data_IF_959972420479
#
_entry.id   IF_959972420479
#
_cell.length_a   1.000
_cell.length_b   1.000
_cell.length_c   1.000
_cell.angle_alpha   90.00
_cell.angle_beta   90.00
_cell.angle_gamma   90.00
#
_symmetry.space_group_name_H-M   'P 1'
#
loop_
_entity.id
_entity.type
_entity.pdbx_description
1 polymer ?
#
# COMPACT_ATOMS: atom_id res chain seq x y z
N UNK A 1 3.46 -32.34 17.99
CA UNK A 1 3.14 -31.72 17.05
C UNK A 1 3.02 -30.08 16.55
N UNK A 2 3.97 -29.99 15.09
CA UNK A 2 3.90 -28.52 15.18
C UNK A 2 2.73 -28.22 13.90
N UNK A 3 2.65 -27.13 14.35
CA UNK A 3 1.19 -26.54 14.03
C UNK A 3 1.32 -25.19 13.79
N UNK A 4 2.10 -24.67 14.11
CA UNK A 4 2.77 -22.93 13.60
C UNK A 4 3.23 -22.26 12.50
N UNK A 5 3.12 -23.07 11.10
CA UNK A 5 3.66 -22.66 9.91
C UNK A 5 2.54 -21.94 9.44
N UNK A 6 1.50 -22.71 9.44
CA UNK A 6 0.49 -21.84 8.55
C UNK A 6 -0.28 -20.83 8.73
N UNK A 7 -0.37 -20.46 10.24
CA UNK A 7 -0.79 -19.43 10.70
C UNK A 7 -0.06 -18.19 10.63
N UNK A 8 1.24 -18.30 10.29
CA UNK A 8 2.67 -16.90 10.39
C UNK A 8 2.01 -16.57 8.56
N UNK A 9 2.10 -17.49 7.67
CA UNK A 9 2.29 -17.42 6.25
C UNK A 9 0.90 -16.78 5.61
N UNK A 10 -0.19 -17.56 6.44
CA UNK A 10 -2.08 -16.84 6.06
C UNK A 10 -1.66 -15.17 6.54
N UNK A 11 -0.95 -14.75 7.63
CA UNK A 11 -0.96 -13.58 8.11
C UNK A 11 -0.60 -12.76 7.08
N UNK A 12 0.76 -13.01 7.08
CA UNK A 12 1.98 -12.63 5.81
C UNK A 12 1.33 -12.05 4.50
N UNK A 13 0.36 -13.23 3.90
CA UNK A 13 -0.35 -12.99 2.72
C UNK A 13 -1.62 -11.82 2.68
N UNK A 14 -2.16 -11.90 3.95
CA UNK A 14 -3.45 -10.84 3.88
C UNK A 14 -3.02 -9.83 4.50
N UNK A 15 -1.77 -9.12 4.91
CA UNK A 15 -0.90 -8.10 5.00
C UNK A 15 -0.22 -7.38 4.00
N UNK A 16 0.30 -8.68 3.14
CA UNK A 16 0.30 -7.87 1.79
C UNK A 16 -0.70 -7.64 0.36
N UNK A 17 -2.05 -8.35 0.67
CA UNK A 17 -3.04 -8.02 -0.47
C UNK A 17 -3.58 -6.72 0.33
N UNK A 18 -3.66 -6.79 1.45
CA UNK A 18 -3.75 -5.15 2.46
C UNK A 18 -3.45 -4.13 1.86
N UNK A 19 -2.09 -4.03 1.44
CA UNK A 19 -1.48 -3.24 1.25
C UNK A 19 -1.46 -2.72 -0.19
N UNK A 20 -1.52 -4.38 -0.75
CA UNK A 20 -1.91 -3.62 -2.23
C UNK A 20 -3.39 -3.16 -2.67
N UNK A 21 -4.43 -3.10 -2.17
CA UNK A 21 -5.51 -2.32 -1.61
C UNK A 21 -5.34 -1.35 -1.09
N UNK A 22 -4.88 -1.03 -0.03
CA UNK A 22 -4.64 0.43 0.11
C UNK A 22 -3.66 1.42 -1.21
N UNK A 23 -3.16 0.83 -1.35
CA UNK A 23 -1.79 1.41 -2.82
C UNK A 23 -3.44 1.62 -3.97
N UNK A 24 -3.94 0.23 -4.08
CA UNK A 24 -4.55 0.88 -5.42
C UNK A 24 -5.87 2.12 -4.57
N UNK A 25 -6.37 2.25 -3.51
CA UNK A 25 -7.15 3.25 -3.19
C UNK A 25 -6.55 4.33 -3.09
N UNK A 26 -5.22 4.84 -2.63
CA UNK A 26 -4.51 5.69 -2.56
C UNK A 26 -4.47 6.60 -4.38
N UNK A 27 -3.85 5.65 -4.92
CA UNK A 27 -3.74 5.57 -6.36
C UNK A 27 -5.10 6.55 -7.19
N UNK A 28 -6.02 5.93 -7.02
CA UNK A 28 -7.72 6.74 -7.49
C UNK A 28 -7.67 7.68 -6.93
N UNK A 29 -7.50 8.02 -5.10
CA UNK A 29 -7.88 9.09 -4.74
C UNK A 29 -7.11 10.17 -5.15
N UNK A 30 -5.19 10.18 -5.71
CA UNK A 30 -4.78 10.93 -6.29
C UNK A 30 -5.50 11.15 -7.43
N UNK A 31 -5.60 10.18 -8.14
CA UNK A 31 -6.43 10.61 -9.79
C UNK A 31 -7.71 11.52 -9.89
N UNK A 32 -8.26 11.05 -8.84
CA UNK A 32 -9.54 12.00 -8.36
C UNK A 32 -9.35 13.14 -8.02
N UNK A 33 -7.93 13.31 -7.47
CA UNK A 33 -7.83 15.00 -6.59
C UNK A 33 -8.65 15.03 -5.21
N UNK A 34 -8.91 13.92 -5.17
CA UNK A 34 -9.87 13.83 -3.84
C UNK A 34 -8.83 14.70 -2.62
N UNK A 35 -8.99 15.57 -1.34
CA UNK A 35 -8.34 16.01 -0.57
C UNK A 35 -7.98 14.73 0.35
N UNK A 36 -6.83 15.28 0.86
CA UNK A 36 -6.40 14.56 2.25
C UNK A 36 -6.36 12.68 1.57
N UNK A 37 -5.91 12.29 0.62
CA UNK A 37 -6.10 11.17 0.08
C UNK A 37 -5.63 9.95 1.08
N UNK A 38 -4.62 10.37 2.28
CA UNK A 38 -3.65 8.61 2.64
C UNK A 38 -5.01 9.10 4.08
N UNK A 39 -5.48 9.91 4.42
CA UNK A 39 -6.57 9.60 4.91
C UNK A 39 -7.93 9.10 4.61
N UNK A 40 -8.52 9.73 3.62
CA UNK A 40 -9.37 8.76 2.80
C UNK A 40 -9.19 6.76 2.55
N UNK A 41 -8.35 7.10 2.29
CA UNK A 41 -7.08 5.47 2.14
C UNK A 41 -7.29 4.81 3.33
N UNK A 42 -7.44 5.12 4.56
CA UNK A 42 -7.08 4.96 6.25
C UNK A 42 -9.33 4.35 6.14
N UNK A 43 -9.63 5.29 5.51
CA UNK A 43 -10.97 5.03 5.64
C UNK A 43 -11.96 3.77 5.13
N UNK A 44 -10.94 4.01 3.86
CA UNK A 44 -11.19 2.68 3.15
C UNK A 44 -10.72 1.41 3.15
N UNK A 45 -9.39 1.68 3.95
CA UNK A 45 -9.31 0.23 4.47
C UNK A 45 -10.16 -0.38 5.07
N UNK A 46 -10.41 0.59 6.45
CA UNK A 46 -11.45 0.16 7.97
C UNK A 46 -12.59 0.11 6.89
N UNK A 47 -13.10 0.33 6.10
CA UNK A 47 -14.68 -0.12 5.49
C UNK A 47 -14.84 -1.29 4.60
N UNK A 48 -13.86 -1.77 3.85
CA UNK A 48 -13.83 -2.64 3.03
C UNK A 48 -13.04 -4.15 3.27
N UNK A 49 -11.76 -3.98 4.25
CA UNK A 49 -10.66 -4.97 5.13
C UNK A 49 -11.37 -5.23 6.31
N UNK A 50 -12.78 -4.88 6.77
CA UNK A 50 -13.45 -5.38 8.36
C UNK A 50 -12.17 -5.29 9.65
N UNK A 51 -11.75 -3.87 9.23
CA UNK A 51 -11.06 -3.60 10.20
C UNK A 51 -11.02 -2.54 11.39
N UNK A 52 -10.86 -2.64 12.30
CA UNK A 52 -11.33 -1.08 12.92
C UNK A 52 -10.93 0.05 12.56
N UNK A 53 -11.32 1.28 12.78
CA UNK A 53 -10.82 2.20 12.35
C UNK A 53 -9.52 2.73 12.74
N UNK A 54 -9.05 2.69 14.25
CA UNK A 54 -8.13 2.47 14.53
C UNK A 54 -6.78 1.68 13.97
N UNK A 55 -6.89 0.96 13.95
CA UNK A 55 -5.94 -0.22 13.38
C UNK A 55 -5.78 0.15 12.10
N UNK A 56 -6.84 0.12 11.28
CA UNK A 56 -6.26 0.71 9.72
C UNK A 56 -5.94 2.12 9.39
N UNK A 57 -5.86 2.72 10.47
CA UNK A 57 -5.34 4.29 10.73
C UNK A 57 -3.87 4.00 10.79
N UNK A 58 -3.81 2.98 11.54
CA UNK A 58 -2.01 2.80 12.55
C UNK A 58 -1.47 1.89 11.52
N UNK A 59 -2.40 0.84 10.44
CA UNK A 59 -1.83 0.23 9.12
C UNK A 59 -1.54 1.10 8.28
N UNK A 60 -1.91 2.27 7.30
CA UNK A 60 -1.46 2.95 6.77
C UNK A 60 -0.60 3.94 6.98
N UNK A 61 -0.36 4.12 8.29
CA UNK A 61 0.66 5.33 8.46
C UNK A 61 2.13 4.41 8.87
N UNK A 62 2.06 3.32 9.72
CA UNK A 62 3.19 2.25 9.53
C UNK A 62 3.29 1.77 8.27
N UNK A 63 2.66 1.89 7.10
CA UNK A 63 2.91 1.54 6.12
C UNK A 63 3.01 2.34 4.71
N UNK A 64 3.12 3.93 5.23
CA UNK A 64 2.92 4.76 4.15
C UNK A 64 3.77 5.18 2.88
N UNK A 65 5.20 4.65 3.16
CA UNK A 65 6.31 4.68 2.36
C UNK A 65 5.62 3.81 1.07
N UNK A 66 5.88 2.50 2.01
CA UNK A 66 5.44 1.24 0.62
C UNK A 66 4.02 1.08 -0.11
N UNK A 67 2.93 2.21 0.78
CA UNK A 67 1.55 2.79 0.21
C UNK A 67 2.08 3.33 -0.71
N UNK A 68 3.03 4.79 -0.91
CA UNK A 68 2.84 5.84 -1.71
C UNK A 68 3.74 4.75 -2.77
N UNK A 69 4.84 4.04 -2.57
CA UNK A 69 5.41 3.71 -3.99
C UNK A 69 4.69 2.70 -4.55
N UNK A 70 3.75 1.79 -3.91
CA UNK A 70 3.03 1.07 -4.81
C UNK A 70 2.07 1.92 -5.40
N UNK A 71 1.37 2.55 -5.08
CA UNK A 71 0.44 3.63 -6.03
C UNK A 71 1.48 4.62 -6.66
N UNK A 72 2.54 4.89 -6.96
CA UNK A 72 3.40 5.20 -7.98
C UNK A 72 3.23 4.40 -8.53
N UNK A 73 3.84 2.91 -8.52
CA UNK A 73 4.04 1.92 -9.31
C UNK A 73 2.57 1.91 -10.33
N UNK A 74 1.40 1.64 -9.27
CA UNK A 74 0.45 1.87 -10.27
C UNK A 74 -0.35 2.80 -11.00
N UNK A 75 0.30 3.86 -10.44
CA UNK A 75 -0.34 5.38 -11.67
C UNK A 75 0.46 5.23 -12.24
N UNK A 76 2.31 4.27 -13.06
CA UNK A 76 3.02 4.53 -13.59
C UNK A 76 2.90 3.29 -14.69
N UNK A 77 1.90 2.43 -14.49
CA UNK A 77 2.00 1.49 -15.27
C UNK A 77 0.36 0.83 -16.14
N UNK A 78 0.47 0.27 -17.19
CA UNK A 78 -0.62 -0.05 -18.14
C UNK A 78 -0.60 -1.60 -18.14
N UNK A 79 0.34 -2.16 -17.53
CA UNK A 79 0.30 -3.90 -17.88
C UNK A 79 0.79 -4.01 -16.31
N UNK A 80 0.61 -5.54 -15.97
CA UNK A 80 1.10 -5.98 -15.00
C UNK A 80 2.58 -6.39 -15.06
N UNK A 81 3.58 -6.41 -15.88
CA UNK A 81 4.77 -6.35 -15.98
C UNK A 81 5.08 -5.31 -16.44
N UNK A 82 4.35 -4.13 -16.54
CA UNK A 82 5.08 -2.78 -16.32
C UNK A 82 4.91 -2.21 -14.99
N UNK A 83 3.72 -2.78 -14.20
CA UNK A 83 3.83 -2.70 -12.61
C UNK A 83 4.80 -3.51 -11.71
N UNK A 84 5.49 -4.95 -12.42
CA UNK A 84 6.47 -5.18 -11.46
C UNK A 84 8.23 -4.88 -11.71
N UNK A 85 8.01 -4.35 -13.22
CA UNK A 85 8.98 -3.33 -13.72
C UNK A 85 9.45 -2.18 -12.75
N UNK A 86 8.08 -1.54 -12.58
CA UNK A 86 8.11 -0.24 -11.53
C UNK A 86 8.68 -0.65 -9.81
N UNK A 87 7.84 -1.99 -9.51
CA UNK A 87 8.39 -1.96 -8.43
C UNK A 87 9.47 -2.79 -7.94
N UNK A 88 10.38 -2.88 -9.12
CA UNK A 88 11.84 -3.52 -8.88
C UNK A 88 12.60 -2.13 -9.12
N UNK A 89 12.26 -1.19 -9.52
CA UNK A 89 12.55 0.38 -9.75
C UNK A 89 12.48 0.63 -8.29
N UNK A 90 11.52 0.78 -7.18
CA UNK A 90 11.60 1.01 -6.22
C UNK A 90 12.59 0.84 -5.10
N UNK A 91 13.09 0.15 -5.63
CA UNK A 91 14.44 -0.96 -4.38
C UNK A 91 15.64 0.12 -4.72
N UNK A 92 15.68 0.70 -5.71
CA UNK A 92 16.68 1.57 -6.17
C UNK A 92 16.72 3.06 -6.27
N UNK A 93 15.15 3.54 -6.25
CA UNK A 93 15.79 5.08 -5.94
C UNK A 93 16.35 5.38 -4.96
N UNK A 94 16.64 6.56 -5.04
CA UNK A 94 16.95 7.61 -3.85
C UNK A 94 16.17 8.08 -2.66
N UNK A 95 15.51 8.30 -1.80
CA UNK A 95 14.59 8.17 -1.08
C UNK A 95 13.81 9.81 -1.47
N UNK A 96 12.82 9.23 -1.91
CA UNK A 96 11.88 10.34 -2.62
C UNK A 96 11.50 11.40 -2.04
N UNK A 97 11.77 11.32 -0.34
CA UNK A 97 12.17 12.55 0.78
C UNK A 97 13.16 13.25 0.70
N UNK A 98 13.99 12.68 0.29
CA UNK A 98 15.21 13.38 0.45
C UNK A 98 15.36 14.58 -0.64
N UNK A 99 15.49 16.22 0.43
CA UNK A 99 15.83 17.61 -0.30
C UNK A 99 16.56 17.07 -1.90
N UNK A 100 16.30 17.42 -3.04
CA UNK A 100 17.30 17.75 -4.06
C UNK A 100 17.85 19.18 -3.71
N UNK A 101 19.33 18.55 -3.01
CA UNK A 101 20.55 19.20 -2.74
C UNK A 101 20.74 20.16 -4.20
#
# INVERSE_FOLDING_TARGET
>A
MQANGGSKETLMQEQKKQLVKAARMLAMCRKAGVPEPMDVTGLAVAAFEDMQLREAMLFVRMNEQNIKDLAWALGNSSSAEEFEQRVKEIKTLPDRNEPRR
#
